data_IF_232535956770
#
_entry.id   IF_232535956770
#
_cell.length_a   1.000
_cell.length_b   1.000
_cell.length_c   1.000
_cell.angle_alpha   90.00
_cell.angle_beta   90.00
_cell.angle_gamma   90.00
#
_symmetry.space_group_name_H-M   'P 1'
#
loop_
_entity.id
_entity.type
_entity.pdbx_description
1 polymer ?
#
# COMPACT_ATOMS: atom_id res chain seq x y z
N UNK A 1 14.16 -5.93 -37.07
CA UNK A 1 15.42 -6.35 -36.24
C UNK A 1 15.46 -5.55 -35.35
N UNK A 2 15.08 -5.44 -33.93
CA UNK A 2 15.44 -4.61 -33.27
C UNK A 2 16.62 -4.70 -32.22
N UNK A 3 17.91 -4.43 -32.20
CA UNK A 3 18.94 -4.81 -31.56
C UNK A 3 18.66 -4.50 -29.73
N UNK A 4 18.24 -5.60 -29.13
CA UNK A 4 18.51 -5.56 -27.81
C UNK A 4 19.82 -5.12 -27.03
N UNK A 5 20.95 -4.08 -26.64
CA UNK A 5 21.30 -3.89 -25.87
C UNK A 5 21.10 -3.21 -24.25
N UNK A 6 21.76 -4.11 -23.39
CA UNK A 6 21.58 -3.67 -22.13
C UNK A 6 21.98 -2.42 -21.72
N UNK A 7 21.01 -1.64 -20.89
CA UNK A 7 21.42 -0.58 -20.02
C UNK A 7 20.78 -1.42 -18.41
N UNK A 8 22.37 -1.76 -18.08
CA UNK A 8 21.59 -2.33 -16.25
C UNK A 8 21.39 -0.85 -15.81
N UNK A 9 20.29 0.17 -16.05
CA UNK A 9 19.57 0.78 -14.91
C UNK A 9 18.35 0.41 -14.31
N UNK A 10 18.86 -0.08 -13.15
CA UNK A 10 17.72 -0.44 -12.32
C UNK A 10 16.63 0.44 -12.44
N UNK A 11 15.94 0.69 -12.94
CA UNK A 11 14.85 1.99 -12.52
C UNK A 11 14.01 1.58 -11.54
N UNK A 12 13.62 2.41 -10.85
CA UNK A 12 12.80 2.32 -9.26
C UNK A 12 11.60 1.27 -9.49
N UNK A 13 10.80 1.32 -10.65
CA UNK A 13 10.10 0.32 -10.42
C UNK A 13 9.83 -0.01 -11.56
N UNK A 14 10.46 -0.95 -12.32
CA UNK A 14 10.58 -2.02 -13.24
C UNK A 14 10.20 -3.19 -12.53
N UNK A 15 9.56 -3.97 -13.71
CA UNK A 15 9.05 -5.51 -13.41
C UNK A 15 10.02 -6.29 -12.74
N UNK A 16 11.45 -6.67 -12.78
CA UNK A 16 12.40 -7.16 -11.72
C UNK A 16 12.23 -6.34 -10.55
N UNK A 17 12.14 -5.28 -9.71
CA UNK A 17 11.95 -4.67 -8.93
C UNK A 17 10.36 -4.99 -8.50
N UNK A 18 9.54 -4.91 -8.82
CA UNK A 18 7.73 -5.46 -8.49
C UNK A 18 8.12 -6.75 -7.63
N UNK A 19 8.54 -7.95 -8.91
CA UNK A 19 8.88 -9.00 -8.00
C UNK A 19 9.65 -9.26 -6.86
N UNK A 20 10.80 -8.43 -7.29
CA UNK A 20 11.80 -8.40 -5.70
C UNK A 20 11.01 -7.91 -4.71
N UNK A 21 10.60 -6.66 -4.69
CA UNK A 21 9.77 -6.33 -3.81
C UNK A 21 8.10 -7.33 -3.27
N UNK A 22 7.93 -7.98 -3.79
CA UNK A 22 6.58 -9.45 -3.84
C UNK A 22 7.00 -10.09 -2.77
N UNK A 23 8.42 -10.83 -3.55
CA UNK A 23 9.00 -12.02 -2.65
C UNK A 23 9.24 -11.02 -1.14
N UNK A 24 9.82 -10.26 -1.26
CA UNK A 24 10.29 -9.36 0.41
C UNK A 24 9.00 -9.50 1.01
N UNK A 25 7.86 -8.88 0.33
CA UNK A 25 6.65 -8.53 1.32
C UNK A 25 6.12 -9.88 1.76
N UNK A 26 5.79 -11.07 0.87
CA UNK A 26 5.43 -12.29 1.16
C UNK A 26 6.17 -13.26 2.07
N UNK A 27 7.49 -13.16 1.96
CA UNK A 27 8.66 -13.65 3.04
C UNK A 27 8.30 -13.11 4.39
N UNK A 28 8.45 -11.30 4.52
CA UNK A 28 8.15 -10.57 5.50
C UNK A 28 6.92 -11.53 5.97
N UNK A 29 5.48 -11.54 5.53
CA UNK A 29 4.11 -11.64 6.14
C UNK A 29 4.42 -13.07 6.78
N UNK A 30 5.27 -14.12 5.85
CA UNK A 30 5.60 -15.91 6.16
C UNK A 30 6.49 -15.56 7.29
N UNK A 31 7.21 -15.11 7.48
CA UNK A 31 8.57 -14.97 8.59
C UNK A 31 7.83 -14.53 9.81
N UNK A 32 6.51 -13.55 10.09
CA UNK A 32 5.58 -13.25 11.15
C UNK A 32 4.93 -14.17 11.29
N UNK A 33 3.85 -15.19 10.17
CA UNK A 33 2.87 -15.82 10.45
C UNK A 33 3.81 -16.74 11.62
N UNK A 34 5.06 -17.10 10.52
CA UNK A 34 5.51 -18.51 11.68
C UNK A 34 6.26 -18.34 12.81
N UNK A 35 7.03 -17.08 13.11
CA UNK A 35 7.62 -16.25 14.46
C UNK A 35 7.09 -16.01 15.69
N UNK A 36 5.93 -15.20 15.11
CA UNK A 36 4.82 -14.35 16.23
C UNK A 36 3.64 -15.17 16.43
N UNK A 37 3.00 -15.08 18.20
CA UNK A 37 1.88 -14.89 18.34
C UNK A 37 0.30 -14.48 17.40
N UNK A 38 -0.24 -15.11 17.14
CA UNK A 38 -1.13 -14.75 16.46
C UNK A 38 -2.19 -13.79 17.55
N UNK A 39 -2.30 -12.36 17.31
CA UNK A 39 -3.17 -11.88 18.34
C UNK A 39 -4.04 -10.39 16.54
N UNK A 40 -5.46 -10.15 17.07
CA UNK A 40 -6.06 -8.82 16.32
C UNK A 40 -4.79 -8.19 15.32
N UNK A 41 -3.79 -7.22 15.93
CA UNK A 41 -3.15 -6.39 15.37
C UNK A 41 -1.75 -7.14 14.76
N UNK A 42 -1.84 -8.28 14.80
CA UNK A 42 -0.55 -8.77 14.07
C UNK A 42 -1.23 -9.62 12.82
N UNK A 43 -2.18 -9.98 12.81
CA UNK A 43 -3.40 -10.27 11.55
C UNK A 43 -3.66 -9.17 10.92
N UNK A 44 -3.94 -8.44 11.58
CA UNK A 44 -4.19 -7.06 10.38
C UNK A 44 -2.57 -6.69 9.84
N UNK A 45 -1.70 -6.96 10.41
CA UNK A 45 -0.58 -6.46 9.78
C UNK A 45 0.30 -7.05 8.71
N UNK A 46 -0.29 -8.64 9.06
CA UNK A 46 -0.11 -9.81 8.07
C UNK A 46 -0.77 -9.34 6.36
N UNK A 47 -2.22 -9.06 7.29
CA UNK A 47 -2.95 -8.80 5.38
C UNK A 47 -2.74 -7.76 5.05
N UNK A 48 -2.56 -6.62 5.80
CA UNK A 48 -1.80 -5.40 5.32
C UNK A 48 -0.32 -5.91 4.23
N UNK A 49 0.27 -6.33 4.92
CA UNK A 49 1.53 -6.84 3.96
C UNK A 49 1.34 -7.85 2.51
N UNK A 50 0.36 -8.29 2.72
CA UNK A 50 -0.20 -9.52 2.09
C UNK A 50 -0.91 -8.45 0.62
N UNK A 51 -1.58 -7.60 1.13
CA UNK A 51 -2.26 -6.65 0.28
C UNK A 51 -1.17 -6.03 -0.96
N UNK A 52 0.04 -5.49 -0.24
CA UNK A 52 1.44 -4.92 -0.80
C UNK A 52 1.49 -5.84 -1.66
N UNK A 53 2.21 -6.94 -1.47
CA UNK A 53 2.46 -8.30 -2.22
C UNK A 53 1.39 -8.32 -3.63
N UNK A 54 0.21 -8.26 -3.34
CA UNK A 54 -0.67 -8.41 -4.12
C UNK A 54 -0.95 -7.09 -5.19
N UNK A 55 -0.54 -6.11 -4.46
CA UNK A 55 -0.27 -4.84 -5.97
C UNK A 55 0.39 -4.89 -6.62
N UNK A 56 1.88 -5.65 -6.42
CA UNK A 56 3.15 -5.30 -6.58
C UNK A 56 3.01 -6.56 -7.71
N UNK A 57 2.52 -7.78 -7.54
CA UNK A 57 2.13 -8.86 -8.39
C UNK A 57 1.42 -8.32 -9.44
N UNK A 58 0.32 -7.81 -9.13
CA UNK A 58 -0.80 -6.76 -9.68
C UNK A 58 0.09 -6.42 -11.01
N UNK A 59 0.48 -5.04 -10.41
CA UNK A 59 1.69 -4.29 -11.60
C UNK A 59 2.77 -4.87 -12.54
N UNK A 60 3.13 -5.72 -11.78
CA UNK A 60 4.40 -7.01 -12.73
C UNK A 60 3.11 -7.74 -13.35
N UNK A 61 1.96 -8.77 -13.51
CA UNK A 61 1.20 -8.97 -14.19
C UNK A 61 0.24 -7.71 -15.29
N UNK A 62 0.39 -6.52 -15.39
CA UNK A 62 -0.10 -5.62 -16.64
C UNK A 62 1.30 -5.13 -16.88
N UNK A 63 2.61 -5.00 -16.56
CA UNK A 63 3.66 -5.19 -17.45
C UNK A 63 4.69 -6.41 -18.21
N UNK A 64 4.25 -7.88 -17.82
CA UNK A 64 5.12 -8.62 -18.67
C UNK A 64 3.43 -9.46 -19.25
N UNK A 65 2.80 -9.20 -19.01
CA UNK A 65 1.53 -10.14 -19.86
C UNK A 65 1.28 -11.28 -19.51
N UNK A 66 1.41 -11.66 -18.61
CA UNK A 66 1.68 -13.28 -18.13
C UNK A 66 0.25 -13.60 -18.12
N UNK A 67 -0.64 -13.58 -19.40
CA UNK A 67 -1.86 -14.42 -19.53
C UNK A 67 -2.80 -13.95 -18.68
N UNK A 68 -2.86 -12.96 -17.61
CA UNK A 68 -3.74 -12.06 -17.33
C UNK A 68 -3.83 -10.82 -18.23
N UNK A 69 -4.99 -10.42 -18.90
CA UNK A 69 -5.50 -9.35 -19.26
C UNK A 69 -5.25 -7.76 -18.49
N UNK A 70 -4.54 -6.89 -18.80
CA UNK A 70 -4.02 -5.85 -18.45
C UNK A 70 -5.06 -5.76 -17.57
N UNK A 71 -6.48 -4.91 -17.88
CA UNK A 71 -7.19 -4.90 -16.61
C UNK A 71 -7.56 -5.30 -15.76
N UNK A 72 -7.48 -7.20 -16.06
CA UNK A 72 -7.87 -7.41 -14.45
C UNK A 72 -6.61 -7.52 -13.40
N UNK A 73 -5.32 -7.55 -14.03
CA UNK A 73 -4.46 -7.05 -13.20
C UNK A 73 -4.76 -5.11 -12.66
N UNK A 74 -4.72 -4.71 -13.48
CA UNK A 74 -5.16 -3.40 -12.51
C UNK A 74 -6.68 -3.06 -11.54
N UNK A 75 -7.26 -4.26 -12.03
CA UNK A 75 -8.24 -4.25 -11.18
C UNK A 75 -8.02 -5.04 -9.49
N UNK A 76 -7.59 -5.95 -9.79
CA UNK A 76 -6.57 -6.38 -8.78
C UNK A 76 -5.69 -5.68 -7.78
N UNK A 77 -4.93 -5.09 -8.65
CA UNK A 77 -4.43 -4.10 -8.16
C UNK A 77 -4.99 -2.84 -7.48
N UNK A 78 -5.98 -2.16 -7.85
CA UNK A 78 -6.77 -1.27 -7.19
C UNK A 78 -7.81 -2.15 -6.62
N UNK A 79 -8.44 -2.91 -6.26
CA UNK A 79 -8.57 -3.45 -5.22
C UNK A 79 -7.93 -3.78 -4.04
N UNK A 80 -6.46 -4.01 -3.89
CA UNK A 80 -5.90 -4.95 -2.99
C UNK A 80 -5.15 -2.99 -2.22
N UNK A 81 -5.11 -2.34 -3.32
CA UNK A 81 -4.48 -0.40 -2.47
C UNK A 81 -5.91 0.18 -2.02
N UNK A 82 -6.73 -0.18 -2.28
CA UNK A 82 -8.01 0.57 -1.96
C UNK A 82 -8.07 0.34 -0.89
N UNK A 83 -8.06 -1.34 0.09
CA UNK A 83 -8.44 -1.42 1.24
C UNK A 83 -6.99 -1.00 1.66
N UNK A 84 -5.75 -0.62 1.88
CA UNK A 84 -4.73 -0.55 2.30
C UNK A 84 -4.48 1.04 3.74
N UNK A 85 -5.59 1.69 3.55
CA UNK A 85 -5.70 3.16 3.74
C UNK A 85 -6.96 2.64 5.57
N UNK A 86 -7.93 1.93 4.73
CA UNK A 86 -8.51 1.42 5.82
C UNK A 86 -7.83 0.46 6.45
N UNK A 87 -6.97 -0.85 6.41
CA UNK A 87 -6.60 -1.65 7.30
C UNK A 87 -5.39 -1.15 7.93
N UNK A 88 -4.72 0.57 7.74
CA UNK A 88 -4.21 1.05 8.13
C UNK A 88 -4.38 1.89 9.49
N UNK A 89 -5.42 2.17 9.02
CA UNK A 89 -5.96 2.88 10.52
C UNK A 89 -6.96 1.38 11.52
N UNK A 90 -7.07 0.44 11.04
CA UNK A 90 -7.62 -0.55 11.88
C UNK A 90 -6.50 -1.22 13.15
N UNK A 91 -5.21 -1.37 11.43
CA UNK A 91 -4.49 -1.65 12.83
C UNK A 91 -3.61 -0.80 13.33
N UNK A 92 -3.62 0.41 13.24
CA UNK A 92 -3.35 1.68 14.16
C UNK A 92 -4.20 1.31 15.58
N UNK A 93 -5.67 1.37 15.30
CA UNK A 93 -6.26 1.37 16.40
C UNK A 93 -6.15 -0.05 17.36
N UNK A 94 -6.16 -1.10 16.68
CA UNK A 94 -6.01 -2.49 17.00
C UNK A 94 -4.66 -2.77 17.78
N UNK A 95 -3.37 -2.00 17.93
CA UNK A 95 -2.33 -1.48 18.36
C UNK A 95 -2.13 -0.74 19.85
N UNK A 96 -3.33 0.62 19.46
CA UNK A 96 -3.62 1.36 20.44
C UNK A 96 -4.98 0.72 21.25
N UNK A 97 -5.37 -0.67 20.71
CA UNK A 97 -6.71 -1.08 21.96
C UNK A 97 -7.67 -0.35 21.82
N UNK A 98 -7.63 0.43 20.79
CA UNK A 98 -9.24 1.58 20.93
C UNK A 98 -10.18 1.30 20.04
N UNK A 99 -11.32 1.33 20.54
CA UNK A 99 -12.86 1.06 19.21
C UNK A 99 -12.72 1.84 18.90
N UNK A 100 -13.08 2.49 17.61
CA UNK A 100 -13.72 3.27 16.88
C UNK A 100 -14.36 2.86 15.46
N UNK A 101 -15.24 2.32 16.00
CA UNK A 101 -16.03 1.51 15.18
C UNK A 101 -17.23 2.51 13.89
N UNK A 102 -17.19 3.72 13.70
CA UNK A 102 -17.86 4.68 13.04
C UNK A 102 -16.36 4.87 12.21
N UNK A 103 -15.83 5.28 12.67
CA UNK A 103 -14.50 5.48 11.47
C UNK A 103 -14.14 4.46 10.63
N UNK A 104 -13.69 3.00 11.41
CA UNK A 104 -13.44 1.72 10.85
C UNK A 104 -14.77 1.71 9.54
N UNK A 105 -16.12 1.75 9.80
CA UNK A 105 -17.24 1.37 8.76
C UNK A 105 -17.37 2.30 7.89
N UNK A 106 -17.19 3.65 7.55
CA UNK A 106 -16.57 4.77 6.59
C UNK A 106 -15.42 4.59 6.28
N UNK A 107 -14.69 4.30 6.39
CA UNK A 107 -13.12 4.01 5.97
C UNK A 107 -13.33 2.66 4.69
N UNK A 108 -13.65 1.31 5.64
CA UNK A 108 -13.93 0.52 5.14
C UNK A 108 -15.52 0.07 4.02
N UNK A 109 -16.11 0.98 4.28
CA UNK A 109 -17.48 1.50 2.96
C UNK A 109 -17.04 2.06 2.01
N UNK A 110 -15.65 3.14 2.10
CA UNK A 110 -15.61 3.79 1.02
C UNK A 110 -14.63 3.09 0.18
N UNK A 111 -13.93 2.45 0.74
CA UNK A 111 -12.78 0.63 0.01
C UNK A 111 -13.60 -0.27 -0.38
N UNK A 112 -15.10 -0.49 -0.20
CA UNK A 112 -15.93 -1.39 -0.77
C UNK A 112 -16.78 -0.30 -2.13
N UNK A 113 -16.80 0.73 -1.84
CA UNK A 113 -17.47 1.23 -3.05
C UNK A 113 -16.60 1.49 -4.23
N UNK A 114 -14.92 2.14 -3.59
CA UNK A 114 -14.08 2.35 -4.62
C UNK A 114 -13.72 0.83 -5.60
N UNK A 115 -13.93 -0.19 -5.10
CA UNK A 115 -13.47 -1.23 -5.26
C UNK A 115 -14.79 -2.16 -6.04
N UNK A 116 -15.45 -1.91 -5.84
CA UNK A 116 -16.88 -2.01 -6.42
C UNK A 116 -16.73 -0.78 -7.98
N UNK A 117 -17.24 0.53 -7.93
CA UNK A 117 -16.99 1.29 -9.08
C UNK A 117 -15.20 0.51 -10.27
N UNK A 118 -14.41 0.52 -9.53
CA UNK A 118 -13.47 -0.27 -10.21
C UNK A 118 -13.44 -1.50 -11.09
N UNK A 119 -13.67 -2.08 -10.53
CA UNK A 119 -14.19 -3.63 -10.72
C UNK A 119 -15.63 -3.86 -11.41
N UNK A 120 -16.52 -3.16 -11.98
CA UNK A 120 -17.87 -3.08 -12.44
C UNK A 120 -18.26 -2.03 -13.33
N UNK A 121 -17.16 -0.80 -12.88
CA UNK A 121 -17.72 0.28 -13.55
C UNK A 121 -16.73 0.56 -14.71
N UNK A 122 -17.08 1.22 -15.81
CA UNK A 122 -15.85 1.54 -17.06
C UNK A 122 -15.30 2.69 -16.53
N UNK A 123 -14.59 2.96 -15.09
CA UNK A 123 -13.70 3.71 -14.69
C UNK A 123 -12.23 3.82 -15.04
N UNK A 124 -12.11 2.41 -14.79
CA UNK A 124 -10.55 2.21 -15.29
C UNK A 124 -10.08 1.82 -16.93
N UNK A 125 -9.73 3.00 -17.01
CA UNK A 125 -9.43 2.63 -18.62
C UNK A 125 -8.14 1.52 -19.34
N UNK A 126 -6.90 1.33 -20.24
CA UNK A 126 -6.58 0.81 -20.66
C UNK A 126 -5.10 1.23 -19.74
N UNK A 127 -4.39 -0.02 -18.94
CA UNK A 127 -3.10 0.68 -17.91
C UNK A 127 -1.74 0.02 -19.09
N UNK A 128 -0.79 1.23 -18.88
CA UNK A 128 0.18 1.79 -19.80
C UNK A 128 1.14 0.91 -19.28
N UNK A 129 2.11 0.57 -19.11
CA UNK A 129 3.74 0.02 -18.43
C UNK A 129 4.42 0.67 -19.73
N UNK A 130 4.84 1.79 -18.92
CA UNK A 130 6.21 2.32 -19.14
C UNK A 130 7.50 1.72 -18.55
N UNK A 131 8.62 1.87 -18.98
CA UNK A 131 9.82 1.33 -18.76
C UNK A 131 10.00 1.60 -16.98
N UNK A 132 9.63 2.57 -16.44
CA UNK A 132 9.79 3.27 -15.30
C UNK A 132 8.48 3.40 -14.33
N UNK A 133 7.69 3.04 -14.71
CA UNK A 133 6.14 2.84 -13.96
C UNK A 133 4.88 2.32 -14.54
N UNK A 134 4.11 2.46 -13.86
CA UNK A 134 2.65 1.52 -14.70
C UNK A 134 1.73 2.81 -14.16
N UNK A 135 0.89 3.36 -15.41
CA UNK A 135 0.32 4.35 -15.39
C UNK A 135 -1.39 3.54 -15.62
N UNK A 136 -1.60 4.23 -14.67
CA UNK A 136 -3.55 3.35 -14.51
C UNK A 136 -4.47 4.89 -15.07
N UNK A 137 -4.91 4.20 -15.99
CA UNK A 137 -6.04 5.16 -16.36
C UNK A 137 -7.35 5.23 -15.48
N UNK A 138 -7.21 7.09 -15.06
CA UNK A 138 -8.62 6.57 -14.05
C UNK A 138 -9.49 7.54 -15.30
N UNK A 139 -10.72 7.31 -15.31
CA UNK A 139 -11.49 8.45 -15.79
C UNK A 139 -12.49 9.72 -15.33
N UNK A 140 -11.84 10.77 -15.60
CA UNK A 140 -11.59 12.33 -15.23
C UNK A 140 -13.32 12.18 -14.83
N UNK A 141 -14.06 12.89 -13.61
CA UNK A 141 -13.51 13.65 -12.64
C UNK A 141 -13.00 12.57 -11.43
N UNK A 142 -13.39 10.91 -10.93
CA UNK A 142 -13.06 9.89 -10.58
C UNK A 142 -11.73 9.96 -9.97
N UNK A 143 -10.54 10.35 -10.55
CA UNK A 143 -9.08 9.97 -10.11
C UNK A 143 -9.06 10.95 -9.22
N UNK A 144 -9.43 12.34 -8.96
CA UNK A 144 -9.43 13.51 -7.63
C UNK A 144 -10.00 12.80 -6.73
N UNK A 145 -11.35 12.55 -7.20
CA UNK A 145 -11.61 12.07 -5.45
C UNK A 145 -11.45 10.91 -5.01
N UNK A 146 -11.14 9.80 -5.89
CA UNK A 146 -10.17 8.78 -5.30
C UNK A 146 -8.51 8.88 -4.22
N UNK A 147 -7.77 9.62 -5.16
CA UNK A 147 -6.91 10.09 -3.87
C UNK A 147 -7.38 10.48 -3.07
N UNK A 148 -8.20 11.81 -3.24
CA UNK A 148 -8.88 12.59 -1.86
C UNK A 148 -9.15 11.22 -0.72
N UNK A 149 -9.67 10.16 -1.04
CA UNK A 149 -10.40 9.80 -0.44
C UNK A 149 -8.82 8.50 -0.02
N UNK A 150 -8.06 8.09 -0.88
CA UNK A 150 -6.82 7.33 -0.20
C UNK A 150 -5.94 8.27 1.00
N UNK A 151 -5.68 9.50 0.16
CA UNK A 151 -4.64 10.71 1.07
C UNK A 151 -5.61 10.94 2.46
N UNK A 152 -6.84 10.52 2.17
CA UNK A 152 -7.80 11.30 3.91
C UNK A 152 -7.37 10.45 4.85
N UNK A 153 -7.54 8.85 4.62
CA UNK A 153 -7.69 8.02 5.03
C UNK A 153 -6.38 7.80 5.94
N UNK A 154 -5.21 7.68 4.93
CA UNK A 154 -3.54 7.48 5.35
C UNK A 154 -3.49 9.17 6.19
N UNK A 155 -4.11 9.93 5.93
CA UNK A 155 -3.17 11.75 6.93
C UNK A 155 -4.38 11.18 8.28
N UNK A 156 -5.60 10.86 8.41
CA UNK A 156 -6.26 10.04 9.28
C UNK A 156 -5.37 9.06 10.36
N UNK A 157 -4.66 8.30 9.34
CA UNK A 157 -4.19 6.75 10.18
C UNK A 157 -2.94 7.47 10.80
N UNK A 158 -2.14 8.50 10.31
CA UNK A 158 -1.15 8.93 10.91
C UNK A 158 -1.38 10.06 12.17
N UNK A 159 -2.27 10.92 12.18
CA UNK A 159 -2.82 11.53 12.80
C UNK A 159 -3.32 10.77 14.27
N UNK A 160 -4.05 9.60 14.04
CA UNK A 160 -4.76 8.79 14.97
C UNK A 160 -3.63 8.11 16.00
N UNK A 161 -2.65 7.70 14.88
CA UNK A 161 -1.32 6.82 15.59
C UNK A 161 -0.52 7.95 16.38
N UNK A 162 0.05 9.10 15.57
CA UNK A 162 0.35 10.23 16.92
C UNK A 162 -0.46 10.54 17.98
N UNK A 163 -1.58 10.87 17.86
CA UNK A 163 -2.58 11.10 19.35
C UNK A 163 -2.75 10.01 20.06
N UNK A 164 -2.70 8.48 19.76
CA UNK A 164 -2.33 7.40 20.88
C UNK A 164 -1.20 6.87 21.37
N UNK A 165 0.08 7.66 20.39
CA UNK A 165 1.33 7.80 21.13
C UNK A 165 1.70 8.63 22.49
N UNK A 166 0.64 9.78 22.44
CA UNK A 166 0.86 10.76 23.47
C UNK A 166 0.61 9.67 24.78
N UNK A 167 -0.38 9.26 24.30
CA UNK A 167 -1.44 8.21 25.82
C UNK A 167 -0.93 6.64 26.06
N UNK A 168 0.10 6.13 25.41
CA UNK A 168 0.64 5.14 25.06
C UNK A 168 1.87 4.61 26.43
N UNK A 169 2.45 3.08 26.87
CA UNK A 169 3.10 2.70 27.17
C UNK A 169 4.27 2.39 25.98
N UNK A 170 5.45 2.76 26.53
CA UNK A 170 6.70 2.45 25.80
C UNK A 170 6.47 1.91 24.63
N UNK A 171 6.32 0.13 24.85
CA UNK A 171 5.89 -0.52 23.18
C UNK A 171 5.40 -0.24 22.77
N UNK A 172 3.96 0.26 23.17
CA UNK A 172 2.80 0.56 22.16
C UNK A 172 3.42 1.85 21.66
N UNK A 173 3.47 2.80 22.10
CA UNK A 173 4.16 4.15 21.62
C UNK A 173 5.27 3.69 20.37
N UNK A 174 6.00 3.10 20.81
CA UNK A 174 7.26 2.30 19.62
C UNK A 174 6.94 1.75 18.63
N UNK A 175 6.07 0.62 18.75
CA UNK A 175 5.30 -0.05 17.54
C UNK A 175 4.12 0.93 16.73
N UNK A 176 3.29 2.16 17.53
CA UNK A 176 2.92 3.19 16.66
C UNK A 176 3.82 4.20 16.43
N UNK A 177 4.89 4.72 16.53
CA UNK A 177 6.12 5.25 16.07
C UNK A 177 6.63 5.05 14.41
N UNK A 178 6.79 3.48 14.80
CA UNK A 178 7.36 2.21 13.52
C UNK A 178 6.15 2.24 12.41
N UNK A 179 4.77 2.56 12.55
CA UNK A 179 3.83 2.93 11.67
C UNK A 179 3.78 4.03 10.94
N UNK A 180 3.97 5.44 12.07
CA UNK A 180 3.89 6.54 11.49
C UNK A 180 5.33 6.76 10.21
N UNK A 181 6.65 6.04 10.92
CA UNK A 181 7.74 6.47 10.11
C UNK A 181 7.66 5.22 8.60
N UNK A 182 6.17 4.30 8.62
CA UNK A 182 6.20 3.71 7.18
C UNK A 182 5.38 4.22 6.55
N UNK A 183 4.48 5.10 7.27
CA UNK A 183 3.25 6.00 6.36
C UNK A 183 3.62 7.01 5.97
N UNK A 184 4.66 7.74 6.80
CA UNK A 184 5.49 9.03 6.32
C UNK A 184 6.42 8.59 5.12
N UNK A 185 6.92 7.63 4.58
CA UNK A 185 7.77 6.87 3.98
C UNK A 185 7.30 7.17 2.39
N UNK A 186 6.14 7.54 2.18
CA UNK A 186 5.41 7.18 0.87
C UNK A 186 4.57 8.51 1.07
N UNK A 187 3.88 9.04 2.00
CA UNK A 187 3.16 10.20 2.26
C UNK A 187 4.15 11.66 1.46
N UNK A 188 5.63 11.75 2.65
CA UNK A 188 6.21 12.48 1.81
C UNK A 188 7.01 12.74 0.78
N UNK A 189 7.36 11.22 0.18
CA UNK A 189 7.77 11.62 -1.43
C UNK A 189 6.71 11.39 -2.07
N UNK A 190 5.30 10.89 -1.86
CA UNK A 190 3.88 12.01 -3.12
C UNK A 190 4.32 13.11 -3.08
N UNK A 191 3.95 13.84 -1.84
CA UNK A 191 3.89 15.31 -1.71
C UNK A 191 4.87 15.94 -2.64
N UNK A 192 6.20 15.54 -2.40
CA UNK A 192 7.01 16.15 -2.93
C UNK A 192 6.99 16.31 -4.23
N UNK A 193 6.66 15.08 -5.02
CA UNK A 193 6.34 14.50 -6.37
C UNK A 193 5.34 15.53 -7.12
N UNK A 194 4.33 15.76 -5.85
CA UNK A 194 3.08 16.63 -6.50
C UNK A 194 3.24 18.24 -6.47
N UNK A 195 4.06 18.27 -5.65
CA UNK A 195 4.94 20.17 -5.97
C UNK A 195 5.76 20.63 -6.76
N UNK A 196 6.55 19.42 -7.27
CA UNK A 196 7.78 19.99 -8.27
C UNK A 196 7.34 19.61 -9.51
N UNK A 197 6.64 19.11 -9.93
CA UNK A 197 5.91 18.82 -11.14
C UNK A 197 4.55 18.75 -11.57
N UNK A 198 4.02 19.02 -12.28
CA UNK A 198 2.26 19.11 -12.75
C UNK A 198 1.76 17.87 -12.32
N UNK A 199 2.08 17.03 -11.82
CA UNK A 199 1.55 15.38 -11.66
C UNK A 199 0.04 15.63 -10.92
N UNK A 200 -0.60 16.29 -11.18
CA UNK A 200 -2.03 16.12 -10.48
C UNK A 200 -2.43 16.47 -12.30
N UNK A 201 -2.58 15.37 -12.64
CA UNK A 201 -3.23 15.45 -14.37
C UNK A 201 -3.68 13.50 -14.69
N UNK A 202 -4.50 13.49 -15.25
CA UNK A 202 -4.77 12.07 -15.98
C UNK A 202 -3.69 11.34 -16.59
N UNK A 203 -3.24 10.31 -15.85
CA UNK A 203 -1.58 9.54 -15.87
C UNK A 203 -0.58 9.64 -15.18
N UNK A 204 -1.14 10.06 -13.81
CA UNK A 204 -0.09 10.23 -12.94
C UNK A 204 0.71 8.95 -12.73
N UNK A 205 2.24 8.80 -12.20
CA UNK A 205 2.81 7.19 -11.58
C UNK A 205 2.94 7.03 -10.55
N UNK A 206 2.01 7.84 -9.79
CA UNK A 206 1.73 7.83 -8.40
C UNK A 206 1.51 6.44 -7.36
N UNK A 207 0.70 5.47 -8.09
CA UNK A 207 0.35 4.14 -7.77
C UNK A 207 1.87 3.38 -7.66
N UNK A 208 2.76 3.65 -8.64
CA UNK A 208 3.98 2.59 -8.54
C UNK A 208 4.52 3.17 -7.88
N UNK A 209 5.32 4.91 -8.01
CA UNK A 209 5.59 5.61 -7.26
C UNK A 209 5.60 5.21 -5.66
N UNK A 210 4.39 5.48 -5.14
CA UNK A 210 4.04 4.70 -3.79
C UNK A 210 4.55 3.15 -3.80
N UNK A 211 4.31 2.22 -4.12
CA UNK A 211 5.08 0.81 -4.20
C UNK A 211 6.58 0.88 -4.26
N UNK A 212 7.28 1.27 -4.53
CA UNK A 212 8.69 1.15 -4.28
C UNK A 212 8.84 1.56 -2.94
N UNK A 213 7.90 1.96 -1.54
CA UNK A 213 8.23 2.52 -0.27
C UNK A 213 7.33 1.75 0.22
N UNK A 214 6.65 0.76 -0.58
CA UNK A 214 5.35 -0.48 0.09
C UNK A 214 6.57 -1.02 1.11
N UNK A 215 7.62 -2.04 0.43
CA UNK A 215 8.71 -2.81 1.27
C UNK A 215 9.31 -1.56 2.39
N UNK A 216 9.65 -0.56 2.21
CA UNK A 216 9.54 -0.11 3.60
C UNK A 216 8.50 0.20 4.58
N UNK A 217 7.46 0.24 4.37
CA UNK A 217 6.74 0.33 5.51
C UNK A 217 6.22 -0.94 6.15
N UNK A 218 6.38 -2.20 5.01
CA UNK A 218 6.39 -3.97 5.35
C UNK A 218 7.50 -4.16 6.47
N UNK A 219 8.85 -3.54 5.74
CA UNK A 219 10.32 -3.64 7.40
C UNK A 219 9.72 -3.25 8.34
N UNK A 220 9.31 -1.56 8.25
CA UNK A 220 8.82 -1.40 9.25
C UNK A 220 7.87 -2.00 10.60
N UNK A 221 6.79 -2.08 9.84
CA UNK A 221 6.15 -3.39 10.23
C UNK A 221 6.83 -4.56 11.20
N UNK A 222 6.96 -5.48 10.36
CA UNK A 222 8.22 -6.49 10.58
C UNK A 222 8.81 -6.44 11.58
N UNK A 223 9.70 -5.46 11.32
CA UNK A 223 10.51 -5.52 12.29
C UNK A 223 10.59 -4.62 13.30
N UNK A 224 9.70 -3.21 13.39
CA UNK A 224 9.51 -2.17 14.36
C UNK A 224 8.21 -2.74 14.80
N UNK A 225 6.88 -3.05 14.27
CA UNK A 225 5.72 -2.43 14.99
C UNK A 225 5.54 -3.86 15.66
N UNK A 226 5.30 -5.08 14.38
CA UNK A 226 5.30 -6.37 15.52
C UNK A 226 5.55 -7.11 16.41
N UNK A 227 7.15 -6.51 16.74
CA UNK A 227 7.41 -7.16 17.93
C UNK A 227 7.74 -6.56 19.15
N UNK A 228 6.70 -5.32 19.05
CA UNK A 228 6.50 -4.61 20.20
C UNK A 228 5.49 -4.64 20.65
N UNK A 229 4.44 -5.50 19.67
CA UNK A 229 2.57 -5.45 20.14
C UNK A 229 2.82 -7.05 20.54
N UNK A 230 3.56 -8.18 20.10
CA UNK A 230 3.29 -9.77 20.31
C UNK A 230 4.70 -10.47 20.34
N UNK A 231 4.81 -11.27 21.80
CA UNK A 231 5.42 -12.29 21.48
C UNK A 231 5.90 -13.26 20.45
N UNK A 232 7.56 -13.57 20.68
CA UNK A 232 8.04 -14.89 19.47
C UNK A 232 6.90 -15.86 20.17
N UNK A 233 6.86 -16.70 19.36
CA UNK A 233 6.74 -18.20 19.30
C UNK A 233 7.50 -18.74 20.21
N UNK A 234 7.47 -19.59 21.17
CA UNK A 234 8.74 -20.66 21.78
C UNK A 234 8.88 -21.45 20.79
#
# INVERSE_FOLDING_TARGET
MSKYFKQNTLFCFSPPVMIATFIIEISLAIHILLTRKLNRAVGLAIVLIVLLAVFQFAEFGVCESFGVRGIVGSKLGFAAITFLPPLGLHLVLAIAKKRQRILLTISYAGAVIWTYLFSFGKILGASVCKPNYVIFNIANPYEGWYYIYYDLFLVIAVGTALYYMRHSIPRIKKALMFIVLGYSSFIFPSMAFTLIDDYVGVDSPMPSIMCGFAVILALFISFGSVPNISKKKG
#
